data_IF_715923606513
#
_entry.id   IF_715923606513
#
_cell.length_a   1.000
_cell.length_b   1.000
_cell.length_c   1.000
_cell.angle_alpha   90.00
_cell.angle_beta   90.00
_cell.angle_gamma   90.00
#
_symmetry.space_group_name_H-M   'P 1'
#
loop_
_entity.id
_entity.type
_entity.pdbx_description
1 polymer ?
#
# COMPACT_ATOMS: atom_id res chain seq x y z
N UNK A 1 6.96 22.65 -6.61
CA UNK A 1 7.37 21.53 -7.17
C UNK A 1 7.46 20.45 -6.01
N UNK A 2 6.35 19.95 -5.76
CA UNK A 2 5.88 19.21 -4.25
C UNK A 2 5.96 17.72 -4.35
N UNK A 3 7.00 17.43 -3.79
CA UNK A 3 8.07 16.14 -3.08
C UNK A 3 6.76 14.49 -3.44
N UNK A 4 7.28 13.47 -4.42
CA UNK A 4 6.75 12.79 -5.27
C UNK A 4 6.44 11.69 -4.26
N UNK A 5 5.91 12.14 -2.86
CA UNK A 5 4.93 11.16 -2.21
C UNK A 5 3.81 10.63 -2.71
N UNK A 6 4.34 9.46 -3.31
CA UNK A 6 2.97 8.76 -3.20
C UNK A 6 1.54 8.28 -3.17
N UNK A 7 0.68 9.15 -3.63
CA UNK A 7 -0.67 8.85 -2.58
C UNK A 7 -1.52 7.68 -2.35
N UNK A 8 -2.49 7.77 -0.94
CA UNK A 8 -2.58 7.12 -0.80
C UNK A 8 -3.32 5.65 -1.80
N UNK A 9 -4.24 6.26 -2.60
CA UNK A 9 -4.84 5.51 -3.85
C UNK A 9 -3.88 4.93 -4.94
N UNK A 10 -2.83 5.74 -5.28
CA UNK A 10 -2.05 5.06 -5.92
C UNK A 10 -1.61 4.30 -5.51
N UNK A 11 -0.81 4.00 -4.34
CA UNK A 11 -0.24 2.48 -3.46
C UNK A 11 -1.04 1.67 -3.38
N UNK A 12 -2.44 2.06 -3.25
CA UNK A 12 -3.55 0.93 -3.14
C UNK A 12 -3.63 0.50 -4.89
N UNK A 13 -3.96 0.68 -5.67
CA UNK A 13 -3.69 0.84 -6.73
C UNK A 13 -2.62 -0.32 -7.60
N UNK A 14 -1.33 -0.10 -7.01
CA UNK A 14 0.08 -0.47 -7.52
C UNK A 14 -0.31 -2.11 -6.91
N UNK A 15 -0.38 -1.96 -5.22
CA UNK A 15 -1.03 -3.18 -4.39
C UNK A 15 -1.83 -4.35 -5.27
N UNK A 16 -2.50 -3.83 -6.00
CA UNK A 16 -3.34 -4.43 -6.48
C UNK A 16 -3.33 -4.61 -7.93
N UNK A 17 -2.05 -3.75 -8.47
CA UNK A 17 -1.94 -4.87 -9.93
C UNK A 17 -0.84 -5.59 -9.47
N UNK A 18 0.27 -5.61 -8.36
CA UNK A 18 1.15 -6.15 -7.72
C UNK A 18 0.13 -7.65 -7.73
N UNK A 19 -0.84 -7.68 -6.60
CA UNK A 19 -1.81 -8.57 -6.89
C UNK A 19 -2.05 -9.11 -7.52
N UNK A 20 -2.37 -8.86 -8.78
CA UNK A 20 -3.49 -9.81 -9.82
C UNK A 20 -1.99 -10.36 -10.74
N UNK A 21 -0.80 -9.38 -10.72
CA UNK A 21 0.48 -10.31 -11.22
C UNK A 21 1.04 -11.55 -10.73
N UNK A 22 0.99 -11.57 -9.37
CA UNK A 22 0.92 -12.61 -8.55
C UNK A 22 0.04 -13.79 -9.11
N UNK A 23 -1.26 -13.55 -9.25
CA UNK A 23 -2.09 -14.44 -9.57
C UNK A 23 -2.32 -14.81 -11.29
N UNK A 24 -1.13 -14.63 -11.95
CA UNK A 24 -1.00 -14.78 -12.99
C UNK A 24 -0.77 -16.45 -13.66
N UNK A 25 -0.95 -16.85 -14.48
CA UNK A 25 -0.56 -18.27 -14.26
C UNK A 25 0.63 -18.57 -15.31
N UNK A 26 1.10 -16.95 -15.92
CA UNK A 26 2.19 -17.48 -16.40
C UNK A 26 3.63 -16.68 -15.89
N UNK A 27 3.27 -16.23 -14.40
CA UNK A 27 4.23 -15.55 -14.00
C UNK A 27 5.30 -16.54 -13.60
N UNK A 28 6.74 -16.02 -13.74
CA UNK A 28 8.00 -17.14 -13.57
C UNK A 28 7.75 -16.91 -11.50
N UNK A 29 8.56 -17.46 -10.96
CA UNK A 29 9.06 -17.97 -9.55
C UNK A 29 9.47 -16.02 -9.22
N UNK A 30 10.35 -16.24 -9.92
CA UNK A 30 11.73 -14.28 -8.83
C UNK A 30 10.41 -13.64 -9.68
N UNK A 31 9.35 -13.16 -10.70
CA UNK A 31 9.18 -12.29 -10.78
C UNK A 31 7.62 -12.63 -9.80
N UNK A 32 7.53 -13.24 -9.17
CA UNK A 32 6.30 -13.30 -8.37
C UNK A 32 6.78 -13.40 -6.85
N UNK A 33 8.14 -13.49 -6.20
CA UNK A 33 8.67 -13.10 -5.72
C UNK A 33 8.73 -11.09 -5.10
N UNK A 34 9.74 -10.70 -6.54
CA UNK A 34 9.32 -9.74 -6.57
C UNK A 34 8.21 -8.96 -6.57
N UNK A 35 7.34 -8.90 -7.43
CA UNK A 35 5.78 -8.40 -7.62
C UNK A 35 5.37 -8.33 -5.92
N UNK A 36 5.70 -9.55 -4.53
CA UNK A 36 5.21 -9.81 -3.77
C UNK A 36 6.10 -8.61 -2.95
N UNK A 37 7.34 -8.70 -2.82
CA UNK A 37 8.55 -7.87 -2.29
C UNK A 37 7.51 -6.01 -2.59
N UNK A 38 7.38 -5.83 -4.03
CA UNK A 38 6.88 -4.82 -4.15
C UNK A 38 5.97 -4.46 -3.74
N UNK A 39 4.77 -5.26 -3.80
CA UNK A 39 3.29 -5.16 -2.78
C UNK A 39 3.56 -5.26 -1.34
N UNK A 40 4.87 -5.64 -0.34
CA UNK A 40 4.77 -5.39 0.21
C UNK A 40 5.07 -3.99 1.15
N UNK A 41 5.87 -3.15 0.41
CA UNK A 41 5.77 -1.61 0.03
C UNK A 41 5.04 -0.88 0.36
N UNK A 42 3.81 -1.49 -0.81
CA UNK A 42 2.83 -0.39 -1.06
C UNK A 42 1.70 -0.88 0.17
N UNK A 43 1.69 -2.19 0.59
CA UNK A 43 0.85 -2.51 1.95
C UNK A 43 1.68 -1.59 3.04
N UNK A 44 2.87 -1.25 3.25
CA UNK A 44 3.20 -1.24 4.01
C UNK A 44 2.82 0.56 4.57
N UNK A 45 3.37 1.61 2.89
CA UNK A 45 2.64 2.62 3.19
C UNK A 45 1.39 2.80 3.28
N UNK A 46 0.21 2.11 2.91
CA UNK A 46 -1.40 1.96 2.70
C UNK A 46 -1.66 1.99 4.45
N UNK A 47 -1.32 1.07 4.90
CA UNK A 47 -1.14 0.66 6.09
C UNK A 47 -0.57 1.77 7.32
N UNK A 48 0.41 2.57 7.31
CA UNK A 48 0.48 3.72 7.78
C UNK A 48 0.23 4.82 7.43
N UNK A 49 -0.32 4.91 6.47
CA UNK A 49 -1.23 5.99 5.98
C UNK A 49 -2.78 6.15 6.74
N UNK A 50 -3.30 4.98 6.55
CA UNK A 50 -4.61 4.82 7.33
C UNK A 50 -4.38 4.47 8.83
N UNK A 51 -3.25 4.22 9.52
CA UNK A 51 -2.61 4.20 11.04
C UNK A 51 -2.38 5.93 11.26
N UNK A 52 -1.77 6.71 10.77
CA UNK A 52 -2.00 8.05 11.00
C UNK A 52 -3.52 8.70 11.03
N UNK A 53 -4.25 8.17 9.66
CA UNK A 53 -6.11 8.89 9.98
C UNK A 53 -6.62 8.30 11.09
N UNK A 54 -6.15 6.89 11.40
CA UNK A 54 -6.66 6.35 12.60
C UNK A 54 -6.49 7.44 13.68
N UNK A 55 -5.29 7.45 14.03
CA UNK A 55 -4.89 7.93 15.18
C UNK A 55 -5.32 9.51 15.14
N UNK A 56 -5.39 10.49 14.08
CA UNK A 56 -6.21 11.72 14.57
C UNK A 56 -7.22 11.43 14.38
N UNK A 57 -8.31 10.71 14.10
CA UNK A 57 -9.42 10.23 14.33
C UNK A 57 -9.62 10.17 15.64
N UNK A 58 -9.14 9.12 16.56
CA UNK A 58 -9.23 8.87 17.49
C UNK A 58 -8.53 10.12 18.66
N UNK A 59 -7.56 10.82 18.36
CA UNK A 59 -7.52 11.99 18.98
C UNK A 59 -8.41 13.33 18.94
N UNK A 60 -9.49 12.68 18.04
CA UNK A 60 -10.47 13.46 18.06
C UNK A 60 -11.87 13.24 19.24
N UNK A 61 -12.07 12.32 19.00
CA UNK A 61 -12.63 11.39 19.92
C UNK A 61 -12.24 11.35 21.84
N UNK A 62 -11.41 11.42 21.72
CA UNK A 62 -10.68 12.08 22.97
C UNK A 62 -11.76 13.12 23.96
N UNK A 63 -11.94 14.02 23.01
CA UNK A 63 -12.32 15.14 23.90
C UNK A 63 -14.20 14.88 24.43
N UNK A 64 -14.38 14.31 25.30
CA UNK A 64 -15.88 14.52 25.79
C UNK A 64 -15.69 14.05 27.19
#
# INVERSE_FOLDING_TARGET
MNENKMSFEEALSRLKDCAEKIKAPEISLEDSIRCYEEGMEYFELCSRTLREAQQKIETFEIKE
#
